data_IF_762130324833
#
_entry.id   IF_762130324833
#
_cell.length_a   1.000
_cell.length_b   1.000
_cell.length_c   1.000
_cell.angle_alpha   90.00
_cell.angle_beta   90.00
_cell.angle_gamma   90.00
#
_symmetry.space_group_name_H-M   'P 1'
#
loop_
_entity.id
_entity.type
_entity.pdbx_description
1 polymer ?
#
# COMPACT_ATOMS: atom_id res chain seq x y z
N UNK A 1 -7.31 114.79 94.63
CA UNK A 1 -8.29 115.05 94.18
C UNK A 1 -9.28 113.55 93.65
N UNK A 2 -10.56 113.37 94.18
CA UNK A 2 -10.63 111.54 93.86
C UNK A 2 -11.14 111.91 92.00
N UNK A 3 -10.95 111.78 91.13
CA UNK A 3 -11.81 111.19 89.92
C UNK A 3 -13.26 111.02 89.84
N UNK A 4 -14.22 111.58 89.12
CA UNK A 4 -15.45 111.34 89.29
C UNK A 4 -15.90 109.80 88.59
N UNK A 5 -16.12 108.99 89.53
CA UNK A 5 -16.24 107.67 88.92
C UNK A 5 -17.56 107.34 88.60
N UNK A 6 -17.85 107.27 87.25
CA UNK A 6 -18.97 107.09 86.44
C UNK A 6 -19.61 105.85 87.08
N UNK A 7 -20.34 105.70 87.92
CA UNK A 7 -21.17 104.23 88.40
C UNK A 7 -22.21 104.13 87.92
N UNK A 8 -22.90 102.88 87.77
CA UNK A 8 -24.04 102.27 86.85
C UNK A 8 -24.87 103.03 86.49
N UNK A 9 -25.40 103.09 85.40
CA UNK A 9 -26.19 103.66 84.19
C UNK A 9 -25.75 105.11 83.73
N UNK A 10 -24.88 105.67 84.10
CA UNK A 10 -24.36 106.92 83.37
C UNK A 10 -23.49 107.21 82.96
N UNK A 11 -23.87 106.10 81.39
CA UNK A 11 -23.18 105.66 80.31
C UNK A 11 -24.21 105.79 78.94
N UNK A 12 -25.20 106.70 78.68
CA UNK A 12 -26.22 106.84 77.74
C UNK A 12 -25.73 107.16 76.64
N UNK A 13 -25.65 106.59 75.47
CA UNK A 13 -25.49 106.33 74.26
C UNK A 13 -26.26 106.13 73.03
N UNK A 14 -27.74 106.63 73.92
CA UNK A 14 -28.37 106.06 72.64
C UNK A 14 -29.00 107.52 71.61
N UNK A 15 -29.74 106.85 70.33
CA UNK A 15 -30.66 107.28 69.45
C UNK A 15 -29.62 109.02 68.78
N UNK A 16 -28.37 108.91 68.90
CA UNK A 16 -27.82 109.67 67.89
C UNK A 16 -27.09 108.67 66.94
N UNK A 17 -26.60 108.77 65.55
CA UNK A 17 -25.97 108.09 64.41
C UNK A 17 -24.52 108.75 64.81
N UNK A 18 -24.00 109.27 66.26
CA UNK A 18 -22.42 109.51 66.96
C UNK A 18 -21.76 108.43 66.82
N UNK A 19 -20.42 108.28 66.65
CA UNK A 19 -19.29 107.41 67.30
C UNK A 19 -19.09 107.60 68.97
N UNK A 20 -18.66 107.08 69.57
CA UNK A 20 -17.69 107.31 70.57
C UNK A 20 -16.46 107.52 70.14
N UNK A 21 -15.82 108.67 70.47
CA UNK A 21 -14.40 109.20 70.50
C UNK A 21 -13.69 109.10 71.45
N UNK A 22 -12.99 107.36 71.14
CA UNK A 22 -12.21 106.80 72.29
C UNK A 22 -10.90 107.49 71.78
N UNK A 23 -9.92 107.26 72.98
CA UNK A 23 -8.49 107.66 72.42
C UNK A 23 -8.08 107.26 71.44
N UNK A 24 -7.09 108.34 70.73
CA UNK A 24 -6.34 108.22 69.62
C UNK A 24 -5.35 108.51 69.56
N UNK A 25 -4.27 107.79 68.90
CA UNK A 25 -2.38 108.32 68.97
C UNK A 25 -1.64 106.91 67.77
N UNK A 26 -1.02 107.37 67.54
CA UNK A 26 0.93 106.47 66.76
C UNK A 26 0.78 105.54 68.01
N UNK A 27 1.45 103.92 67.55
CA UNK A 27 1.90 103.25 68.58
C UNK A 27 2.89 104.13 69.69
N UNK A 28 3.72 105.05 69.21
CA UNK A 28 4.50 105.45 70.67
C UNK A 28 3.46 106.23 71.14
N UNK A 29 2.44 106.39 71.26
CA UNK A 29 1.42 107.31 72.46
C UNK A 29 0.28 106.09 73.08
N UNK A 30 1.13 104.58 72.91
CA UNK A 30 0.07 103.98 73.72
C UNK A 30 0.79 104.40 75.25
N UNK A 31 -0.59 104.58 76.42
CA UNK A 31 -0.56 104.66 77.69
C UNK A 31 0.62 103.89 78.05
N UNK A 32 1.63 104.08 78.63
CA UNK A 32 3.02 103.37 79.54
C UNK A 32 2.51 102.61 81.15
N UNK A 33 1.43 102.74 81.18
CA UNK A 33 0.54 101.95 82.18
C UNK A 33 -0.60 101.47 82.04
N UNK A 34 -1.15 100.59 81.16
CA UNK A 34 -2.23 100.43 80.59
C UNK A 34 -2.56 99.43 81.40
N UNK A 35 -4.15 99.29 81.96
CA UNK A 35 -4.95 98.33 82.14
C UNK A 35 -5.89 97.51 81.19
N UNK A 36 -6.03 96.16 81.49
CA UNK A 36 -6.57 95.08 80.61
C UNK A 36 -8.11 95.80 80.08
N UNK A 37 -8.74 95.74 79.35
CA UNK A 37 -9.65 96.53 78.63
C UNK A 37 -9.56 98.03 78.55
N UNK A 38 -8.82 98.41 78.46
CA UNK A 38 -8.75 99.97 77.53
C UNK A 38 -8.37 99.71 76.03
N UNK A 39 -9.30 100.56 75.22
CA UNK A 39 -9.54 100.43 73.84
C UNK A 39 -9.20 102.09 73.14
N UNK A 40 -8.65 101.60 72.20
CA UNK A 40 -8.11 103.07 71.64
C UNK A 40 -8.25 102.78 69.91
N UNK A 41 -8.24 104.18 69.19
CA UNK A 41 -7.41 103.98 67.74
C UNK A 41 -5.91 104.28 67.67
N UNK A 42 -5.14 103.47 66.55
CA UNK A 42 -3.88 103.33 66.68
C UNK A 42 -3.91 103.86 65.26
N UNK A 43 -3.34 105.52 64.78
CA UNK A 43 -3.37 105.85 64.11
C UNK A 43 -2.22 105.29 63.29
N UNK A 44 -0.64 104.73 64.17
CA UNK A 44 0.29 104.31 62.85
C UNK A 44 -0.51 102.48 62.40
N UNK A 45 -1.51 102.08 62.86
CA UNK A 45 -1.27 101.15 62.47
C UNK A 45 -3.32 100.92 61.93
N UNK A 46 -3.62 102.25 61.97
CA UNK A 46 -4.83 102.55 60.82
C UNK A 46 -5.88 101.64 61.61
N UNK A 47 -6.12 101.04 63.15
CA UNK A 47 -7.06 100.11 63.36
C UNK A 47 -7.40 100.22 64.74
N UNK A 48 -8.62 99.67 65.38
CA UNK A 48 -8.72 99.83 66.79
C UNK A 48 -7.48 98.62 67.37
N UNK A 49 -6.96 99.03 68.31
CA UNK A 49 -6.54 98.07 69.25
C UNK A 49 -6.85 98.20 71.09
N UNK A 50 -6.71 96.77 71.20
CA UNK A 50 -7.79 96.50 72.54
C UNK A 50 -6.05 96.33 73.57
N UNK A 51 -6.20 96.29 74.87
CA UNK A 51 -5.09 96.18 75.77
C UNK A 51 -5.58 95.08 76.48
N UNK A 52 -4.73 93.70 76.60
CA UNK A 52 -5.38 92.54 76.87
C UNK A 52 -3.89 91.76 77.61
N UNK A 53 -4.57 90.74 78.26
CA UNK A 53 -3.38 89.91 78.48
C UNK A 53 -1.74 90.28 79.09
N UNK A 54 -1.68 92.00 79.21
CA UNK A 54 -0.43 92.38 79.35
C UNK A 54 0.09 92.92 77.72
N UNK A 55 -0.43 93.04 76.78
CA UNK A 55 -0.18 93.97 75.39
C UNK A 55 -1.40 94.22 75.13
N UNK A 56 -1.28 95.06 74.21
CA UNK A 56 -2.06 95.85 73.21
C UNK A 56 -1.89 95.01 71.76
N UNK A 57 -3.31 94.38 71.55
CA UNK A 57 -3.73 93.78 70.07
C UNK A 57 -4.51 94.24 69.29
N UNK A 58 -4.93 94.26 68.48
CA UNK A 58 -5.68 94.42 67.24
C UNK A 58 -6.88 93.83 67.59
N UNK A 59 -8.13 94.63 67.83
CA UNK A 59 -9.72 94.61 67.44
C UNK A 59 -10.11 94.24 66.10
N UNK A 60 -9.94 93.51 65.16
CA UNK A 60 -10.06 92.95 64.32
C UNK A 60 -11.02 91.68 64.17
N UNK A 61 -12.25 91.89 63.08
CA UNK A 61 -12.78 90.24 63.35
C UNK A 61 -12.13 89.74 62.40
N UNK A 62 -10.98 88.75 62.96
CA UNK A 62 -10.29 87.57 62.28
C UNK A 62 -11.05 86.39 62.14
N UNK A 63 -11.48 86.03 61.22
CA UNK A 63 -11.73 84.54 60.88
C UNK A 63 -10.59 83.78 61.11
N UNK A 64 -10.51 82.47 61.32
CA UNK A 64 -9.48 82.09 60.86
C UNK A 64 -9.63 81.10 58.94
N UNK A 65 -8.96 82.01 58.42
CA UNK A 65 -8.44 81.36 57.03
C UNK A 65 -7.88 80.86 56.87
N UNK A 66 -7.09 79.59 57.16
CA UNK A 66 -5.89 78.68 56.81
C UNK A 66 -6.39 78.15 55.15
N UNK A 67 -5.71 78.51 54.40
CA UNK A 67 -5.55 78.81 53.17
C UNK A 67 -4.63 77.59 52.46
N UNK A 68 -4.06 77.43 51.33
CA UNK A 68 -3.34 76.04 51.03
C UNK A 68 -2.15 76.25 51.61
N UNK A 69 -1.10 77.34 51.62
CA UNK A 69 -0.44 78.01 51.74
C UNK A 69 -0.21 77.94 53.41
N UNK A 70 -1.05 77.25 54.26
CA UNK A 70 -0.46 77.06 55.74
C UNK A 70 -0.49 76.08 56.17
N UNK A 71 -1.12 74.85 54.86
CA UNK A 71 -0.36 73.78 54.94
C UNK A 71 1.31 73.32 55.39
N UNK A 72 1.56 72.43 56.71
CA UNK A 72 3.25 72.79 56.75
C UNK A 72 3.90 71.48 55.25
N UNK A 73 2.71 70.50 54.82
CA UNK A 73 3.51 69.81 53.42
C UNK A 73 3.19 70.49 52.28
N UNK A 74 2.16 71.42 51.94
CA UNK A 74 2.22 72.13 50.89
C UNK A 74 3.16 73.71 50.78
N UNK A 75 3.72 73.61 49.61
CA UNK A 75 4.58 74.81 49.25
C UNK A 75 4.59 75.11 47.79
N UNK A 76 3.64 76.15 47.61
CA UNK A 76 3.36 76.55 46.92
C UNK A 76 4.53 77.82 46.30
N UNK A 77 4.71 78.00 45.34
CA UNK A 77 5.91 79.04 44.71
C UNK A 77 5.51 79.77 43.09
N UNK A 78 5.17 80.62 43.61
CA UNK A 78 4.25 81.77 42.46
C UNK A 78 3.81 80.86 41.39
N UNK A 79 2.13 80.54 41.71
CA UNK A 79 1.71 79.16 40.72
C UNK A 79 1.05 80.39 39.43
N UNK A 80 1.27 79.22 38.07
CA UNK A 80 0.57 79.63 36.93
C UNK A 80 -0.12 78.70 36.30
N UNK A 81 -0.96 79.28 35.57
CA UNK A 81 -2.04 78.63 34.52
C UNK A 81 -1.81 77.01 34.57
N UNK A 82 -2.89 76.66 34.47
CA UNK A 82 -2.13 74.99 34.15
C UNK A 82 -0.99 73.93 34.95
N UNK A 83 -0.78 74.79 36.25
CA UNK A 83 -0.02 73.79 36.61
C UNK A 83 -0.95 72.99 38.17
N UNK A 84 -0.53 72.00 38.52
CA UNK A 84 -1.47 70.96 39.57
C UNK A 84 -0.13 70.55 40.72
N UNK A 85 -1.00 70.34 41.82
CA UNK A 85 -0.49 70.11 42.76
C UNK A 85 0.08 68.34 42.67
N UNK A 86 1.56 68.92 42.35
CA UNK A 86 2.35 67.32 42.80
C UNK A 86 3.07 67.05 43.53
N UNK A 87 3.30 65.63 44.10
CA UNK A 87 3.47 65.25 45.35
C UNK A 87 5.26 65.15 45.11
N UNK A 88 6.40 65.83 45.34
CA UNK A 88 7.72 65.88 45.26
C UNK A 88 8.71 64.31 45.66
N UNK A 89 7.62 63.80 46.40
CA UNK A 89 8.58 62.82 47.41
C UNK A 89 8.60 63.26 49.01
N UNK A 90 8.17 64.28 49.18
CA UNK A 90 8.41 64.98 50.50
C UNK A 90 6.65 66.02 50.58
N UNK A 91 7.04 66.83 50.20
CA UNK A 91 6.22 67.62 49.67
C UNK A 91 5.37 67.81 48.44
N UNK A 92 3.79 68.91 48.73
CA UNK A 92 2.91 68.80 47.46
C UNK A 92 3.32 70.58 47.15
N UNK A 93 3.81 70.53 45.84
CA UNK A 93 4.40 71.78 45.20
C UNK A 93 3.72 72.20 43.93
N UNK A 94 3.88 72.95 43.70
CA UNK A 94 2.78 73.67 42.54
C UNK A 94 3.56 73.29 40.77
N UNK A 95 3.37 72.10 39.91
CA UNK A 95 4.13 71.76 39.40
C UNK A 95 3.32 71.68 37.84
N UNK A 96 4.35 72.02 36.79
CA UNK A 96 3.52 72.12 35.34
C UNK A 96 2.78 70.55 35.55
N UNK A 97 1.77 70.28 34.53
CA UNK A 97 1.17 69.66 34.25
C UNK A 97 2.03 68.29 33.05
N UNK A 98 3.07 67.59 33.95
CA UNK A 98 3.42 66.51 33.03
C UNK A 98 2.91 65.50 32.76
N UNK A 99 2.73 65.66 32.11
CA UNK A 99 1.73 64.11 31.00
C UNK A 99 2.77 63.38 30.24
N UNK A 100 3.80 63.22 30.79
CA UNK A 100 4.10 61.50 30.46
C UNK A 100 3.81 60.59 31.51
N UNK A 101 2.64 59.86 31.50
CA UNK A 101 2.28 59.01 32.26
C UNK A 101 3.64 57.36 31.54
N UNK A 102 4.97 57.76 32.36
CA UNK A 102 5.41 56.36 32.18
C UNK A 102 5.62 55.60 32.50
N UNK A 103 4.31 54.68 31.87
CA UNK A 103 4.12 52.83 33.22
C UNK A 103 5.25 52.53 33.34
N UNK A 104 6.41 52.49 33.06
CA UNK A 104 7.70 51.96 33.26
C UNK A 104 8.93 52.89 33.47
N UNK A 105 9.67 53.02 34.81
CA UNK A 105 11.10 53.05 35.41
C UNK A 105 11.92 51.99 35.27
N UNK A 106 11.69 50.34 35.00
CA UNK A 106 12.17 49.50 34.80
C UNK A 106 13.21 49.44 34.04
N UNK A 107 14.62 49.02 33.77
CA UNK A 107 15.47 49.06 32.85
C UNK A 107 15.74 48.14 32.21
N UNK A 108 14.66 47.71 30.72
CA UNK A 108 14.75 46.31 30.05
C UNK A 108 13.25 46.52 29.12
N UNK A 109 12.32 47.02 29.42
CA UNK A 109 11.12 46.95 28.97
C UNK A 109 10.77 48.33 27.25
N UNK A 110 10.56 47.86 26.66
CA UNK A 110 10.51 49.14 25.36
C UNK A 110 9.37 48.48 24.29
N UNK A 111 8.82 49.50 23.73
CA UNK A 111 7.97 49.20 22.82
C UNK A 111 6.76 49.94 22.67
N UNK A 112 6.72 50.88 23.55
CA UNK A 112 5.84 52.32 23.87
C UNK A 112 5.72 53.96 23.87
N UNK A 113 5.18 54.14 22.64
CA UNK A 113 4.59 55.77 23.06
C UNK A 113 3.46 55.80 23.69
N UNK A 114 3.87 56.81 24.49
CA UNK A 114 2.81 57.29 25.52
C UNK A 114 1.61 56.58 24.93
N UNK A 115 0.78 56.44 25.69
CA UNK A 115 -0.72 55.53 25.28
C UNK A 115 -0.45 54.19 25.06
N UNK A 116 -0.07 53.54 24.84
CA UNK A 116 -0.22 51.80 24.57
C UNK A 116 -0.04 50.97 25.60
N UNK A 117 -0.58 49.91 25.74
CA UNK A 117 -0.94 49.05 26.68
C UNK A 117 -0.15 47.62 26.82
N UNK A 118 0.86 47.47 26.00
CA UNK A 118 1.60 46.49 25.88
C UNK A 118 2.88 46.54 26.41
N UNK A 119 3.67 46.02 27.40
CA UNK A 119 4.65 45.67 27.88
C UNK A 119 5.55 44.96 27.42
N UNK A 120 5.93 44.21 26.05
CA UNK A 120 6.97 43.54 25.57
C UNK A 120 8.32 43.61 26.78
N UNK A 121 8.87 42.54 27.30
CA UNK A 121 10.42 43.10 27.17
C UNK A 121 11.44 42.42 26.18
N UNK A 122 12.73 43.05 26.33
CA UNK A 122 13.34 43.28 25.26
C UNK A 122 13.59 41.83 24.46
N UNK A 123 13.54 40.45 25.22
CA UNK A 123 13.25 39.62 24.13
C UNK A 123 12.34 39.12 23.62
N UNK A 124 11.21 39.43 23.89
CA UNK A 124 9.57 39.70 23.05
C UNK A 124 9.47 40.61 22.48
N UNK A 125 9.96 41.91 22.09
CA UNK A 125 9.41 42.74 21.55
C UNK A 125 10.90 42.68 20.18
N UNK A 126 12.15 41.91 20.28
CA UNK A 126 12.48 41.23 19.58
C UNK A 126 11.93 39.92 18.87
N UNK A 127 11.38 39.28 19.26
CA UNK A 127 10.36 38.19 18.21
C UNK A 127 9.34 38.40 18.17
N UNK A 128 8.50 39.57 18.52
CA UNK A 128 7.58 40.11 18.21
C UNK A 128 8.25 41.47 16.38
N UNK A 129 9.22 41.82 16.95
CA UNK A 129 9.86 42.63 15.59
C UNK A 129 10.50 41.40 14.32
N UNK A 130 11.10 39.91 15.09
CA UNK A 130 11.30 39.11 13.85
C UNK A 130 10.36 38.79 12.89
N UNK A 131 9.13 38.45 13.77
CA UNK A 131 7.90 38.01 13.23
C UNK A 131 7.50 38.88 11.99
N UNK A 132 7.36 40.13 12.64
CA UNK A 132 6.86 40.97 11.72
C UNK A 132 7.80 41.85 10.59
N UNK A 133 9.01 41.41 10.93
CA UNK A 133 9.94 41.22 9.73
C UNK A 133 10.24 40.33 8.43
N UNK A 134 9.00 39.29 8.51
CA UNK A 134 8.93 38.73 7.64
C UNK A 134 7.80 38.49 6.80
N UNK A 135 7.98 38.22 5.56
CA UNK A 135 7.00 37.87 4.49
C UNK A 135 5.92 37.09 4.50
N UNK A 136 4.86 37.48 4.13
CA UNK A 136 3.77 36.66 4.26
C UNK A 136 4.46 34.80 3.69
N UNK A 137 3.06 34.19 4.34
CA UNK A 137 2.71 32.60 4.08
C UNK A 137 3.34 31.73 5.60
N UNK A 138 3.83 30.52 5.41
CA UNK A 138 4.42 29.43 6.34
C UNK A 138 5.71 30.03 6.71
N UNK A 139 5.46 29.94 8.05
CA UNK A 139 6.76 30.23 8.66
C UNK A 139 7.21 29.42 10.16
N UNK A 140 8.39 29.05 9.95
CA UNK A 140 9.28 28.13 11.35
C UNK A 140 9.95 28.93 12.25
N UNK A 141 9.49 28.48 12.74
CA UNK A 141 11.09 29.36 14.26
C UNK A 141 12.75 27.79 14.15
N UNK A 142 13.60 29.10 13.65
CA UNK A 142 14.19 27.68 13.31
C UNK A 142 15.29 28.27 14.71
N UNK A 143 15.22 29.40 15.35
CA UNK A 143 16.18 29.33 16.35
C UNK A 143 15.56 29.80 17.83
N UNK A 144 16.17 30.39 19.19
CA UNK A 144 15.41 31.49 19.81
C UNK A 144 15.59 32.83 19.10
N UNK A 145 14.04 33.05 19.03
CA UNK A 145 13.81 34.27 18.34
C UNK A 145 13.65 34.85 16.98
N UNK A 146 14.29 33.69 16.60
CA UNK A 146 14.24 33.29 14.94
C UNK A 146 13.61 32.99 14.37
N UNK A 147 13.00 33.18 13.40
CA UNK A 147 11.72 32.59 12.13
C UNK A 147 12.52 33.00 11.28
N UNK A 148 12.14 32.22 10.10
CA UNK A 148 12.19 31.95 9.01
C UNK A 148 11.33 31.55 7.54
N UNK A 149 10.88 32.26 6.97
CA UNK A 149 9.61 31.47 5.86
C UNK A 149 10.52 30.23 5.55
N UNK A 150 9.14 29.38 4.92
CA UNK A 150 9.14 27.83 4.94
C UNK A 150 8.26 27.81 3.30
N UNK A 151 8.88 26.48 2.58
CA UNK A 151 7.94 26.36 1.28
C UNK A 151 8.00 25.04 1.69
N UNK A 152 6.94 24.40 1.25
CA UNK A 152 6.56 22.89 0.93
C UNK A 152 6.55 22.35 -0.47
N UNK A 153 7.80 22.00 -0.88
CA UNK A 153 9.03 21.85 -1.95
C UNK A 153 7.96 20.40 -2.34
N UNK A 154 8.07 20.02 -3.56
CA UNK A 154 7.57 18.39 -4.18
C UNK A 154 9.07 17.98 -4.64
N UNK A 155 9.02 16.59 -4.55
CA UNK A 155 9.80 16.15 -4.95
C UNK A 155 9.89 15.61 -6.52
N UNK A 156 10.95 15.10 -7.27
CA UNK A 156 10.51 15.11 -8.82
C UNK A 156 9.31 14.46 -9.42
N UNK A 157 8.80 13.57 -8.31
CA UNK A 157 7.60 12.72 -8.79
C UNK A 157 6.97 12.00 -8.01
N UNK A 158 5.77 11.57 -7.98
CA UNK A 158 4.75 10.83 -7.20
C UNK A 158 3.80 12.00 -6.00
N UNK A 159 4.38 13.14 -6.16
CA UNK A 159 3.14 14.11 -5.25
C UNK A 159 3.54 15.34 -6.12
N UNK A 160 2.72 16.47 -6.44
CA UNK A 160 2.84 17.78 -6.31
C UNK A 160 1.97 18.49 -5.19
N UNK A 161 2.84 19.57 -5.17
CA UNK A 161 2.74 20.74 -4.05
C UNK A 161 2.34 22.09 -4.82
N UNK A 162 1.07 22.45 -4.85
CA UNK A 162 0.57 23.81 -5.03
C UNK A 162 0.58 24.72 -3.64
N UNK A 163 0.47 26.20 -4.06
CA UNK A 163 0.69 27.17 -2.95
C UNK A 163 1.80 26.20 -2.04
N UNK A 164 3.05 26.24 -2.04
CA UNK A 164 3.33 25.60 -1.34
C UNK A 164 3.94 26.53 0.21
N UNK A 165 3.91 27.74 -0.49
CA UNK A 165 4.66 28.32 0.52
C UNK A 165 3.78 29.45 1.53
N UNK A 166 1.89 28.83 1.24
CA UNK A 166 1.01 29.51 1.98
C UNK A 166 0.61 30.75 1.72
N UNK A 167 0.98 31.51 0.83
CA UNK A 167 0.65 32.86 0.23
C UNK A 167 0.05 33.15 -0.46
N UNK A 168 -0.07 32.96 -1.77
CA UNK A 168 -1.07 32.29 -2.99
C UNK A 168 -2.92 31.61 -2.53
N UNK A 169 -2.67 30.94 -1.39
CA UNK A 169 -3.85 30.11 -0.89
C UNK A 169 -3.31 28.87 0.13
N UNK A 170 -4.30 28.15 0.58
CA UNK A 170 -3.71 26.66 1.49
C UNK A 170 -2.57 26.12 0.52
N UNK A 171 -1.58 25.95 1.43
CA UNK A 171 -0.54 24.16 0.92
C UNK A 171 -1.24 22.99 0.34
N UNK A 172 -1.56 22.93 -0.68
CA UNK A 172 -2.41 21.57 -1.31
C UNK A 172 -0.93 20.40 -1.54
N UNK A 173 -1.60 19.34 -1.31
CA UNK A 173 -0.83 18.36 -1.90
C UNK A 173 -1.67 17.30 -2.28
N UNK A 174 -1.44 16.92 -3.77
CA UNK A 174 -1.98 16.05 -4.72
C UNK A 174 -0.74 14.90 -5.14
N UNK A 175 -1.67 13.21 -5.30
CA UNK A 175 -0.68 12.79 -6.36
C UNK A 175 -0.68 13.15 -8.00
N UNK A 176 0.79 12.40 -7.47
CA UNK A 176 1.48 13.07 -9.18
C UNK A 176 2.03 11.47 -9.94
N UNK A 177 2.15 11.33 -11.17
CA UNK A 177 2.48 10.10 -12.08
C UNK A 177 1.91 8.97 -11.44
N UNK A 178 2.75 7.69 -11.47
CA UNK A 178 2.23 6.22 -11.12
C UNK A 178 1.54 6.29 -9.76
N UNK A 179 1.58 7.07 -8.73
CA UNK A 179 0.50 7.21 -8.02
C UNK A 179 -0.65 7.52 -8.31
N UNK A 180 -0.79 8.51 -8.87
CA UNK A 180 -2.20 9.11 -9.04
C UNK A 180 -2.71 8.18 -10.11
N UNK A 181 -2.09 7.53 -11.16
CA UNK A 181 -2.75 6.29 -12.07
C UNK A 181 -2.90 5.19 -11.65
N UNK A 182 -2.48 4.82 -10.20
CA UNK A 182 -2.34 3.65 -9.48
C UNK A 182 -3.60 3.81 -8.58
N UNK A 183 -3.90 5.40 -7.71
CA UNK A 183 -4.83 6.23 -7.11
C UNK A 183 -6.07 5.83 -7.59
N UNK A 184 -5.97 6.32 -9.25
CA UNK A 184 -7.14 5.89 -10.15
C UNK A 184 -7.53 5.58 -11.18
N UNK A 185 -7.41 3.58 -10.37
CA UNK A 185 -7.32 2.46 -10.97
C UNK A 185 -9.31 2.17 -10.69
N UNK A 186 -9.86 1.62 -11.83
CA UNK A 186 -11.44 1.87 -11.22
C UNK A 186 -11.65 0.34 -11.11
N UNK A 187 -10.89 -0.44 -10.54
CA UNK A 187 -11.00 -2.14 -10.23
C UNK A 187 -9.77 -2.38 -9.82
N UNK A 188 -10.16 -3.57 -8.81
CA UNK A 188 -9.73 -4.81 -8.20
C UNK A 188 -9.04 -5.62 -8.68
N UNK A 189 -7.90 -6.25 -8.42
CA UNK A 189 -6.65 -7.62 -8.64
C UNK A 189 -5.45 -6.91 -8.87
N UNK A 190 -4.84 -7.96 -9.83
CA UNK A 190 -3.52 -7.42 -9.96
C UNK A 190 -3.24 -6.11 -11.47
N UNK A 191 -2.97 -5.01 -9.95
CA UNK A 191 -2.51 -4.29 -11.02
C UNK A 191 -0.99 -3.94 -11.50
N UNK A 192 -0.74 -3.89 -12.99
CA UNK A 192 0.24 -3.64 -13.79
C UNK A 192 0.49 -2.30 -14.32
N UNK A 193 1.68 -1.63 -14.24
CA UNK A 193 2.57 -0.97 -14.75
C UNK A 193 2.61 -1.16 -16.39
N UNK A 194 2.01 -0.63 -17.13
CA UNK A 194 2.08 -0.76 -18.27
C UNK A 194 2.74 0.27 -19.39
N UNK A 195 2.97 1.53 -18.73
CA UNK A 195 3.70 2.57 -19.34
C UNK A 195 3.96 3.33 -18.00
N UNK A 196 5.11 4.33 -18.38
CA UNK A 196 5.24 5.41 -17.42
C UNK A 196 3.61 5.99 -16.79
N UNK A 197 3.46 6.21 -15.94
CA UNK A 197 2.21 6.66 -15.16
C UNK A 197 0.88 6.31 -15.79
N UNK A 198 0.83 4.93 -16.30
CA UNK A 198 -0.11 4.28 -16.59
C UNK A 198 -0.27 2.76 -16.19
N UNK A 199 -1.23 2.36 -15.30
CA UNK A 199 -1.39 1.17 -14.53
C UNK A 199 -3.24 0.68 -15.18
N UNK A 200 -3.53 -0.48 -15.29
CA UNK A 200 -4.44 -1.35 -15.44
C UNK A 200 -4.30 -2.78 -14.58
N UNK A 201 -5.64 -3.39 -14.30
CA UNK A 201 -5.66 -4.35 -13.90
C UNK A 201 -5.48 -5.82 -14.74
N UNK A 202 -4.71 -6.89 -14.31
CA UNK A 202 -5.19 -7.95 -15.25
C UNK A 202 -5.56 -9.17 -14.69
N UNK A 203 -5.65 -9.93 -15.51
CA UNK A 203 -6.43 -11.67 -15.24
C UNK A 203 -5.41 -12.68 -15.78
N UNK A 204 -5.03 -13.50 -14.85
CA UNK A 204 -4.26 -14.39 -16.00
C UNK A 204 -4.99 -15.65 -16.53
N UNK A 205 -5.18 -15.99 -17.72
CA UNK A 205 -5.77 -16.43 -18.12
C UNK A 205 -5.21 -18.31 -18.79
N UNK A 206 -5.88 -19.29 -18.14
CA UNK A 206 -5.73 -20.11 -18.37
C UNK A 206 -6.58 -20.61 -19.91
N UNK A 207 -5.60 -21.30 -21.04
CA UNK A 207 -5.68 -22.22 -22.30
C UNK A 207 -6.65 -23.36 -22.11
N UNK A 208 -7.87 -23.48 -22.65
CA UNK A 208 -8.57 -24.54 -22.61
C UNK A 208 -7.73 -25.89 -22.54
N UNK A 209 -8.00 -27.28 -22.09
CA UNK A 209 -7.26 -28.34 -21.85
C UNK A 209 -5.62 -28.36 -21.92
N UNK A 210 -5.02 -27.25 -21.56
CA UNK A 210 -3.57 -27.29 -21.20
C UNK A 210 -3.85 -26.75 -19.49
N UNK A 211 -4.05 -25.76 -19.06
CA UNK A 211 -3.82 -24.98 -17.70
C UNK A 211 -5.38 -24.50 -17.54
N UNK A 212 -5.61 -25.05 -16.03
CA UNK A 212 -6.72 -24.13 -15.31
C UNK A 212 -6.22 -23.67 -14.43
N UNK A 213 -6.95 -22.39 -14.38
CA UNK A 213 -6.65 -21.00 -13.57
C UNK A 213 -8.10 -20.61 -13.11
N UNK A 214 -8.17 -20.67 -11.46
CA UNK A 214 -9.20 -20.30 -10.78
C UNK A 214 -8.59 -19.22 -9.79
N UNK A 215 -9.09 -18.33 -9.71
CA UNK A 215 -9.61 -17.01 -8.75
C UNK A 215 -8.26 -15.65 -9.64
N UNK A 216 -7.69 -16.02 -11.25
CA UNK A 216 -6.98 -15.48 -11.85
C UNK A 216 -6.61 -14.05 -12.11
N UNK A 217 -7.71 -13.57 -11.96
CA UNK A 217 -8.17 -11.58 -11.67
C UNK A 217 -7.38 -11.30 -9.86
N UNK A 218 -6.93 -12.33 -8.86
CA UNK A 218 -6.72 -11.94 -7.50
C UNK A 218 -7.70 -11.18 -6.91
N UNK A 219 -9.06 -10.94 -6.98
CA UNK A 219 -10.11 -10.23 -6.27
C UNK A 219 -11.14 -11.26 -5.25
N UNK A 220 -11.38 -12.14 -5.87
CA UNK A 220 -12.07 -13.31 -5.11
C UNK A 220 -11.23 -14.22 -4.38
N UNK A 221 -10.25 -14.65 -4.37
CA UNK A 221 -9.40 -15.16 -3.97
C UNK A 221 -8.04 -15.28 -4.45
N UNK A 222 -7.05 -15.85 -3.84
CA UNK A 222 -5.37 -16.21 -4.74
C UNK A 222 -5.78 -16.78 -6.11
N UNK A 223 -5.11 -16.35 -6.84
CA UNK A 223 -4.62 -17.00 -8.13
C UNK A 223 -4.16 -18.21 -8.04
N UNK A 224 -4.77 -19.10 -8.21
CA UNK A 224 -4.66 -20.90 -8.34
C UNK A 224 -4.19 -20.75 -9.78
N UNK A 225 -3.14 -21.71 -10.28
CA UNK A 225 -2.92 -22.60 -11.50
C UNK A 225 -2.76 -23.95 -11.41
N UNK A 226 -2.98 -24.86 -11.82
CA UNK A 226 -3.18 -26.33 -12.19
C UNK A 226 -3.33 -27.01 -13.47
N UNK A 227 -3.09 -27.77 -13.78
CA UNK A 227 -3.21 -28.68 -14.85
C UNK A 227 -4.63 -28.45 -14.96
N UNK A 228 -5.05 -29.14 -16.32
CA UNK A 228 -6.35 -29.21 -16.76
C UNK A 228 -6.68 -30.46 -16.87
N UNK A 229 -8.15 -31.16 -16.58
CA UNK A 229 -8.59 -32.60 -16.53
C UNK A 229 -8.05 -32.99 -17.12
N UNK A 230 -8.09 -33.02 -18.54
CA UNK A 230 -8.23 -33.07 -19.93
C UNK A 230 -7.04 -32.21 -20.59
N UNK A 231 -5.37 -32.85 -20.08
CA UNK A 231 -4.14 -32.06 -20.57
C UNK A 231 -3.93 -32.50 -21.92
N UNK A 232 -4.17 -31.66 -23.54
CA UNK A 232 -3.86 -31.59 -24.51
C UNK A 232 -2.29 -30.79 -24.51
N UNK A 233 -1.29 -31.70 -24.61
CA UNK A 233 -0.08 -31.43 -24.65
C UNK A 233 0.58 -30.98 -26.43
N UNK A 234 0.47 -29.80 -26.57
CA UNK A 234 0.79 -29.18 -27.77
C UNK A 234 1.81 -29.30 -28.62
N UNK A 235 1.67 -28.76 -30.18
CA UNK A 235 2.84 -28.81 -30.70
C UNK A 235 3.42 -30.55 -31.34
N UNK A 236 4.08 -30.61 -32.16
CA UNK A 236 4.96 -31.50 -32.78
C UNK A 236 5.87 -32.34 -32.42
N UNK A 237 6.09 -32.07 -31.50
CA UNK A 237 7.61 -32.67 -30.85
C UNK A 237 7.18 -33.78 -29.82
N UNK A 238 7.72 -34.75 -29.40
CA UNK A 238 7.92 -36.04 -28.38
C UNK A 238 7.70 -35.27 -26.83
N UNK A 239 6.62 -35.82 -26.37
CA UNK A 239 6.75 -35.74 -24.47
C UNK A 239 7.40 -36.98 -24.22
N UNK A 240 8.33 -36.35 -23.03
CA UNK A 240 9.13 -37.14 -22.45
C UNK A 240 8.29 -37.71 -21.19
N UNK A 241 8.30 -38.84 -21.41
CA UNK A 241 7.88 -39.60 -20.08
C UNK A 241 8.84 -40.10 -18.84
N UNK A 242 8.38 -40.76 -17.49
CA UNK A 242 9.66 -41.23 -17.08
C UNK A 242 10.16 -42.32 -17.14
N UNK A 243 11.60 -41.91 -17.05
CA UNK A 243 12.43 -42.62 -17.66
C UNK A 243 13.60 -43.56 -16.31
N UNK A 244 13.48 -44.93 -16.38
CA UNK A 244 14.60 -45.93 -15.66
C UNK A 244 14.40 -47.24 -15.77
N UNK A 245 14.98 -48.20 -14.93
CA UNK A 245 14.64 -49.81 -14.94
C UNK A 245 14.08 -50.21 -14.39
N UNK A 246 13.66 -51.59 -14.68
CA UNK A 246 12.70 -52.39 -13.92
C UNK A 246 12.46 -52.19 -12.02
N UNK A 247 13.85 -51.73 -11.77
CA UNK A 247 14.04 -52.01 -10.38
C UNK A 247 13.21 -50.13 -9.86
N UNK A 248 13.55 -49.62 -10.84
CA UNK A 248 12.86 -47.87 -10.80
C UNK A 248 11.24 -47.95 -10.57
N UNK A 249 10.76 -48.63 -10.63
CA UNK A 249 9.22 -48.73 -11.03
C UNK A 249 8.74 -47.77 -10.30
N UNK A 250 9.06 -48.09 -8.61
CA UNK A 250 8.24 -47.20 -7.63
C UNK A 250 6.70 -47.86 -7.29
N UNK A 251 6.32 -46.75 -6.31
CA UNK A 251 4.47 -47.37 -6.13
C UNK A 251 3.82 -47.01 -7.40
N UNK A 252 3.19 -48.06 -8.27
CA UNK A 252 2.86 -47.90 -9.65
C UNK A 252 0.97 -47.66 -9.07
N UNK A 253 0.41 -47.02 -10.09
CA UNK A 253 -1.10 -47.08 -9.98
C UNK A 253 -1.35 -46.93 -11.41
N UNK A 254 -2.73 -47.25 -11.30
CA UNK A 254 -3.65 -47.90 -13.05
C UNK A 254 -3.77 -46.58 -14.01
N UNK A 255 -2.86 -46.55 -15.30
CA UNK A 255 -2.94 -45.75 -16.24
C UNK A 255 -1.68 -44.96 -16.08
N UNK A 256 -0.80 -45.27 -15.43
CA UNK A 256 0.73 -44.97 -15.61
C UNK A 256 1.32 -44.98 -16.87
N UNK A 257 2.22 -44.53 -17.35
CA UNK A 257 2.97 -44.96 -18.61
C UNK A 257 4.29 -44.10 -18.40
N UNK A 258 5.35 -45.75 -18.47
CA UNK A 258 6.78 -44.58 -18.64
C UNK A 258 7.75 -45.56 -19.76
N UNK A 259 8.91 -45.25 -20.26
CA UNK A 259 9.81 -45.74 -20.32
C UNK A 259 10.74 -46.77 -19.63
N UNK A 260 11.48 -47.89 -19.91
CA UNK A 260 11.78 -48.54 -19.28
C UNK A 260 13.21 -49.35 -19.98
N UNK A 261 14.74 -48.50 -19.38
CA UNK A 261 15.69 -48.66 -19.71
C UNK A 261 16.09 -49.77 -20.01
N UNK A 262 15.33 -51.19 -19.10
CA UNK A 262 16.07 -52.59 -19.04
C UNK A 262 15.21 -53.39 -19.78
N UNK A 263 13.98 -53.08 -20.44
CA UNK A 263 13.68 -53.52 -21.63
C UNK A 263 13.56 -53.18 -22.82
N UNK A 264 13.80 -51.97 -23.03
CA UNK A 264 13.99 -50.68 -23.97
C UNK A 264 12.77 -50.18 -25.31
N UNK A 265 11.65 -50.72 -24.10
CA UNK A 265 10.75 -50.44 -24.37
C UNK A 265 9.56 -49.43 -23.41
N UNK A 266 8.33 -48.94 -23.97
CA UNK A 266 7.54 -48.03 -23.09
C UNK A 266 6.59 -49.52 -22.46
N UNK A 267 6.15 -48.83 -21.23
CA UNK A 267 5.29 -49.61 -20.16
C UNK A 267 4.05 -48.79 -19.77
N UNK A 268 3.11 -49.58 -19.89
CA UNK A 268 1.85 -49.25 -18.80
C UNK A 268 1.94 -49.89 -17.91
N UNK A 269 1.18 -49.46 -16.35
CA UNK A 269 0.54 -50.17 -15.66
C UNK A 269 -1.05 -50.10 -15.70
N UNK A 270 -1.61 -51.58 -15.69
CA UNK A 270 -2.83 -51.55 -15.81
C UNK A 270 -3.20 -52.77 -15.34
N UNK A 271 -4.49 -52.85 -14.35
CA UNK A 271 -4.95 -54.49 -13.63
C UNK A 271 -4.29 -54.45 -12.79
N UNK A 272 -3.11 -53.86 -11.93
CA UNK A 272 -1.76 -54.04 -11.19
C UNK A 272 -0.61 -54.56 -11.60
N UNK A 273 -0.54 -55.02 -12.61
CA UNK A 273 0.63 -55.51 -14.04
C UNK A 273 1.47 -54.43 -14.64
N UNK A 274 2.93 -54.06 -14.67
CA UNK A 274 2.94 -53.62 -15.65
C UNK A 274 3.29 -54.13 -16.96
N UNK A 275 2.83 -53.81 -18.50
CA UNK A 275 2.44 -54.58 -19.44
C UNK A 275 3.62 -53.56 -20.40
N UNK A 276 4.12 -54.25 -21.53
CA UNK A 276 4.33 -53.83 -22.75
C UNK A 276 3.38 -53.11 -23.70
N UNK A 277 4.13 -51.73 -24.19
CA UNK A 277 2.42 -50.90 -25.08
C UNK A 277 3.07 -50.29 -25.80
N UNK A 278 4.99 -51.20 -26.39
CA UNK A 278 5.02 -51.51 -28.03
C UNK A 278 4.19 -52.14 -28.17
N UNK A 279 4.12 -52.24 -29.90
CA UNK A 279 3.12 -53.48 -30.48
C UNK A 279 4.12 -54.66 -30.32
N UNK A 280 3.57 -55.47 -30.26
CA UNK A 280 4.08 -57.03 -30.04
C UNK A 280 3.99 -57.97 -31.44
N UNK A 281 4.98 -57.49 -32.11
CA UNK A 281 5.08 -58.48 -33.29
C UNK A 281 4.59 -59.99 -32.72
N UNK A 282 3.32 -60.71 -33.01
CA UNK A 282 2.60 -61.16 -33.29
C UNK A 282 3.31 -62.62 -32.43
N UNK A 283 3.93 -62.51 -31.27
CA UNK A 283 4.74 -63.86 -30.96
C UNK A 283 4.18 -65.01 -30.63
N UNK A 284 4.14 -65.82 -31.56
CA UNK A 284 3.45 -67.01 -30.98
C UNK A 284 4.17 -67.96 -30.59
N UNK A 285 5.73 -67.51 -30.25
CA UNK A 285 6.85 -68.42 -29.63
C UNK A 285 6.67 -68.71 -27.91
N UNK A 286 5.71 -69.43 -28.14
CA UNK A 286 5.13 -70.34 -26.49
C UNK A 286 3.86 -70.17 -25.78
N UNK A 287 2.66 -70.13 -26.88
CA UNK A 287 1.17 -69.31 -26.88
C UNK A 287 0.40 -70.65 -27.80
N UNK A 288 0.75 -71.88 -27.44
CA UNK A 288 -0.30 -73.34 -27.81
C UNK A 288 -1.81 -73.35 -27.69
N UNK A 289 -2.46 -72.21 -27.14
CA UNK A 289 -3.67 -72.25 -26.66
C UNK A 289 -4.59 -71.28 -27.50
N UNK A 290 -4.40 -70.49 -28.35
CA UNK A 290 -5.41 -69.40 -28.81
C UNK A 290 -6.10 -69.60 -30.24
N UNK A 291 -5.88 -70.69 -30.50
CA UNK A 291 -6.93 -71.44 -31.78
C UNK A 291 -7.69 -72.03 -31.26
N UNK A 292 -8.34 -71.83 -30.54
CA UNK A 292 -9.92 -72.58 -30.22
C UNK A 292 -11.01 -71.96 -30.62
N UNK A 293 -11.79 -71.58 -31.61
CA UNK A 293 -12.61 -70.24 -32.07
C UNK A 293 -12.78 -70.73 -33.63
N UNK A 294 -14.26 -70.52 -34.01
CA UNK A 294 -14.76 -70.49 -35.17
C UNK A 294 -14.16 -69.35 -36.47
N UNK A 295 -13.07 -69.44 -36.48
CA UNK A 295 -13.22 -68.18 -37.81
C UNK A 295 -13.74 -68.12 -39.11
N UNK A 296 -14.50 -66.33 -38.85
CA UNK A 296 -14.59 -66.00 -40.16
C UNK A 296 -14.46 -66.68 -41.57
N UNK A 297 -15.46 -67.12 -42.22
CA UNK A 297 -14.78 -67.19 -43.83
C UNK A 297 -14.39 -65.78 -44.36
N UNK A 298 -13.31 -66.22 -44.97
CA UNK A 298 -12.41 -64.87 -45.26
C UNK A 298 -11.37 -64.03 -44.46
N UNK A 299 -11.30 -64.68 -43.50
CA UNK A 299 -10.71 -63.85 -42.55
C UNK A 299 -8.87 -63.67 -42.81
N UNK A 300 -8.40 -63.26 -43.11
CA UNK A 300 -6.38 -63.48 -42.98
C UNK A 300 -6.08 -63.24 -41.68
N UNK A 301 -5.65 -64.26 -41.59
CA UNK A 301 -4.87 -64.79 -40.46
C UNK A 301 -2.63 -64.61 -40.60
N UNK A 302 -3.24 -64.54 -41.82
CA UNK A 302 -0.92 -64.41 -42.19
C UNK A 302 -1.39 -63.80 -43.01
N UNK A 303 -0.09 -62.73 -43.33
CA UNK A 303 0.17 -62.10 -44.73
C UNK A 303 1.76 -62.29 -44.83
N UNK A 304 1.93 -63.30 -45.82
CA UNK A 304 3.17 -63.67 -46.71
C UNK A 304 3.78 -62.27 -46.92
N UNK A 305 5.38 -62.84 -47.18
CA UNK A 305 5.98 -61.61 -47.81
C UNK A 305 6.65 -62.96 -49.05
N UNK A 306 7.39 -62.43 -49.91
CA UNK A 306 8.07 -63.36 -50.97
C UNK A 306 9.40 -63.94 -50.32
N UNK A 307 9.47 -64.60 -50.46
CA UNK A 307 10.87 -66.27 -50.24
C UNK A 307 10.77 -66.52 -48.77
N UNK A 308 9.79 -66.51 -47.81
CA UNK A 308 9.47 -66.59 -46.53
C UNK A 308 9.70 -68.68 -46.32
N UNK A 309 10.03 -69.46 -45.95
CA UNK A 309 9.67 -70.51 -46.00
C UNK A 309 8.18 -70.42 -44.68
N UNK A 310 7.08 -71.69 -45.22
CA UNK A 310 6.92 -72.25 -44.00
C UNK A 310 6.38 -73.63 -43.57
N UNK A 311 6.34 -73.34 -42.20
CA UNK A 311 7.02 -74.65 -41.27
C UNK A 311 5.93 -75.15 -40.46
N UNK A 312 5.08 -76.28 -40.85
CA UNK A 312 4.10 -76.62 -40.01
C UNK A 312 4.81 -77.91 -38.64
N UNK A 313 4.50 -77.95 -37.51
CA UNK A 313 4.53 -78.82 -36.49
C UNK A 313 3.76 -80.29 -36.62
N UNK A 314 4.73 -81.27 -36.25
CA UNK A 314 4.04 -82.21 -36.40
C UNK A 314 2.80 -82.39 -35.52
N UNK A 315 2.20 -83.31 -35.37
CA UNK A 315 0.94 -83.60 -34.52
C UNK A 315 -0.62 -83.07 -34.10
N UNK A 316 -0.23 -81.77 -35.53
CA UNK A 316 -2.04 -81.83 -35.74
C UNK A 316 -3.00 -82.00 -36.45
N UNK A 317 -3.71 -82.54 -35.58
CA UNK A 317 -5.28 -83.48 -36.57
C UNK A 317 -6.23 -81.92 -36.63
N UNK A 318 -6.93 -82.16 -37.83
CA UNK A 318 -8.17 -81.27 -38.19
C UNK A 318 -6.92 -79.72 -38.67
N UNK A 319 -6.02 -80.14 -39.19
CA UNK A 319 -5.18 -78.90 -39.57
C UNK A 319 -5.29 -78.43 -40.82
N UNK A 320 -6.17 -77.07 -41.25
CA UNK A 320 -6.21 -76.34 -42.44
C UNK A 320 -5.76 -74.91 -42.80
N UNK A 321 -5.30 -75.00 -44.03
CA UNK A 321 -4.55 -73.61 -44.81
C UNK A 321 -5.15 -73.92 -46.04
N UNK A 322 -4.68 -72.59 -47.19
CA UNK A 322 -5.57 -73.25 -48.77
C UNK A 322 -4.71 -72.17 -49.80
N UNK A 323 -4.80 -72.34 -51.36
CA UNK A 323 -4.55 -71.57 -52.03
C UNK A 323 -5.76 -71.08 -52.96
N UNK A 324 -5.60 -70.13 -52.94
CA UNK A 324 -6.35 -68.96 -53.96
C UNK A 324 -5.81 -68.00 -54.86
N UNK A 325 -6.04 -67.69 -55.86
CA UNK A 325 -5.30 -66.46 -56.66
C UNK A 325 -6.22 -65.06 -56.44
N UNK A 326 -6.27 -64.40 -55.36
CA UNK A 326 -6.90 -62.76 -55.56
C UNK A 326 -6.42 -62.03 -56.48
N UNK A 327 -5.68 -62.27 -57.69
CA UNK A 327 -5.09 -61.30 -58.35
C UNK A 327 -5.82 -61.34 -59.73
N UNK A 328 -6.61 -61.85 -59.96
CA UNK A 328 -7.34 -62.06 -61.33
C UNK A 328 -6.67 -62.58 -62.29
N UNK A 329 -5.50 -63.27 -62.37
CA UNK A 329 -4.92 -64.12 -63.00
C UNK A 329 -5.49 -65.39 -63.40
N UNK A 330 -5.89 -65.37 -65.12
CA UNK A 330 -5.97 -66.56 -65.62
C UNK A 330 -4.83 -68.01 -65.28
N UNK A 331 -3.67 -67.71 -65.13
CA UNK A 331 -2.84 -69.05 -64.56
C UNK A 331 -2.82 -70.02 -63.93
N UNK A 332 -2.35 -71.56 -64.28
CA UNK A 332 -1.95 -72.40 -63.78
C UNK A 332 -1.12 -72.05 -62.56
N UNK A 333 -0.57 -72.26 -61.51
CA UNK A 333 0.06 -71.97 -60.72
C UNK A 333 0.73 -73.29 -59.94
N UNK A 334 1.66 -73.64 -59.55
CA UNK A 334 2.36 -74.80 -59.14
C UNK A 334 3.22 -74.38 -57.62
N UNK A 335 3.12 -75.30 -57.05
CA UNK A 335 3.48 -75.21 -55.54
C UNK A 335 4.45 -76.34 -55.10
N UNK A 336 5.83 -76.14 -54.30
CA UNK A 336 6.45 -77.82 -54.83
C UNK A 336 6.29 -78.06 -52.50
N UNK A 337 6.05 -79.43 -52.66
CA UNK A 337 6.29 -79.98 -51.47
C UNK A 337 7.50 -80.56 -51.15
N UNK A 338 7.99 -80.23 -50.05
CA UNK A 338 9.47 -80.83 -49.50
C UNK A 338 9.05 -81.16 -47.95
N UNK A 339 9.55 -82.46 -48.14
CA UNK A 339 10.12 -83.24 -46.62
C UNK A 339 10.97 -82.96 -46.21
N UNK A 340 11.68 -82.47 -45.39
CA UNK A 340 12.59 -81.77 -44.78
C UNK A 340 12.83 -82.69 -43.16
N UNK A 341 14.44 -83.34 -44.02
CA UNK A 341 15.12 -84.11 -42.60
C UNK A 341 16.45 -83.56 -42.24
N UNK A 342 16.42 -82.46 -42.67
CA UNK A 342 17.95 -82.16 -42.96
C UNK A 342 18.20 -81.82 -44.08
N UNK A 343 17.76 -82.30 -45.04
CA UNK A 343 17.93 -81.36 -46.16
C UNK A 343 16.05 -81.48 -46.81
N UNK A 344 16.00 -80.33 -47.66
CA UNK A 344 14.49 -80.61 -48.72
C UNK A 344 14.75 -81.55 -49.91
N UNK A 345 13.93 -82.41 -49.60
CA UNK A 345 13.41 -83.81 -50.87
C UNK A 345 12.15 -83.33 -50.72
N UNK A 346 12.25 -83.27 -52.40
CA UNK A 346 10.48 -83.23 -53.14
C UNK A 346 9.93 -84.19 -52.50
N UNK A 347 8.39 -83.77 -52.64
CA UNK A 347 7.84 -84.88 -52.24
C UNK A 347 6.43 -85.09 -52.51
N UNK A 348 6.20 -84.25 -53.63
CA UNK A 348 4.94 -83.68 -54.52
C UNK A 348 4.37 -82.35 -54.54
N UNK A 349 3.57 -82.19 -55.36
CA UNK A 349 3.39 -80.37 -55.64
C UNK A 349 1.60 -80.16 -55.38
N UNK A 350 1.55 -79.04 -55.22
CA UNK A 350 0.41 -78.74 -55.22
C UNK A 350 -0.42 -77.53 -56.38
N UNK A 351 -1.10 -77.89 -57.13
CA UNK A 351 -1.33 -77.35 -58.29
C UNK A 351 -2.70 -76.84 -58.81
N UNK A 352 -3.03 -75.68 -58.73
CA UNK A 352 -4.42 -74.93 -59.04
C UNK A 352 -4.69 -74.55 -60.23
N UNK A 353 -5.43 -74.40 -61.00
CA UNK A 353 -5.89 -73.15 -62.40
C UNK A 353 -7.40 -72.49 -61.98
N UNK A 354 -6.71 -71.14 -62.16
CA UNK A 354 -7.98 -70.39 -62.02
C UNK A 354 -9.49 -70.71 -62.87
N UNK A 355 -10.60 -70.07 -62.77
CA UNK A 355 -11.10 -69.27 -61.75
C UNK A 355 -10.77 -70.06 -59.91
N UNK A 356 -11.75 -71.05 -59.81
CA UNK A 356 -11.81 -71.50 -58.37
C UNK A 356 -11.86 -73.21 -58.94
N UNK A 357 -11.16 -73.77 -58.75
CA UNK A 357 -11.32 -75.26 -58.55
C UNK A 357 -10.14 -76.05 -56.94
N UNK A 358 -10.89 -76.78 -56.79
CA UNK A 358 -10.02 -77.71 -55.64
C UNK A 358 -8.92 -77.58 -56.07
N UNK A 359 -7.60 -77.65 -55.48
CA UNK A 359 -6.49 -77.60 -55.75
C UNK A 359 -6.02 -79.04 -55.51
N UNK A 360 -5.24 -79.46 -56.58
CA UNK A 360 -4.67 -80.92 -56.63
C UNK A 360 -3.62 -81.14 -56.02
N UNK A 361 -3.61 -81.70 -55.29
CA UNK A 361 -2.13 -82.38 -54.45
C UNK A 361 -1.80 -83.70 -54.68
N UNK A 362 -0.85 -83.56 -55.35
CA UNK A 362 0.00 -84.99 -55.80
C UNK A 362 1.45 -85.28 -55.22
N UNK A 363 1.34 -85.69 -54.31
CA UNK A 363 3.06 -86.86 -53.86
C UNK A 363 3.27 -87.70 -54.89
N UNK A 364 4.34 -87.51 -55.21
CA UNK A 364 5.58 -88.42 -56.17
C UNK A 364 6.02 -89.98 -55.59
N UNK A 365 5.79 -89.98 -54.42
CA UNK A 365 5.90 -91.24 -53.10
C UNK A 365 4.78 -91.59 -51.96
N UNK A 366 4.95 -92.19 -51.57
CA UNK A 366 4.59 -92.73 -50.13
C UNK A 366 5.54 -91.60 -49.36
N UNK A 367 5.21 -90.98 -48.00
CA UNK A 367 6.31 -90.30 -47.26
C UNK A 367 5.98 -91.04 -45.81
N UNK A 368 6.82 -90.77 -45.04
CA UNK A 368 6.58 -91.38 -43.62
C UNK A 368 7.47 -90.17 -43.04
N UNK A 369 6.65 -89.91 -42.19
CA UNK A 369 7.14 -88.49 -41.26
C UNK A 369 7.86 -89.21 -39.42
N UNK A 370 8.85 -88.76 -39.76
CA UNK A 370 9.65 -88.79 -38.02
C UNK A 370 9.69 -87.56 -37.35
N UNK A 371 9.44 -88.15 -35.86
CA UNK A 371 9.70 -87.18 -35.23
C UNK A 371 10.80 -86.19 -34.88
N UNK A 372 10.71 -84.39 -35.31
CA UNK A 372 11.63 -83.92 -36.41
C UNK A 372 11.37 -83.48 -37.26
N UNK A 373 11.18 -83.97 -38.44
CA UNK A 373 10.70 -84.11 -39.72
C UNK A 373 9.54 -82.64 -39.27
N UNK A 374 10.24 -81.71 -40.85
CA UNK A 374 9.06 -80.54 -41.74
C UNK A 374 8.66 -80.86 -43.02
N UNK A 375 7.15 -80.51 -42.97
CA UNK A 375 7.03 -80.52 -44.31
C UNK A 375 6.93 -78.61 -44.30
N UNK A 376 7.74 -78.13 -46.10
CA UNK A 376 7.30 -77.25 -46.36
C UNK A 376 7.27 -77.70 -47.29
N UNK A 377 6.41 -75.92 -47.40
CA UNK A 377 5.87 -75.80 -49.26
C UNK A 377 6.91 -74.35 -49.76
N UNK A 378 7.21 -74.43 -50.80
CA UNK A 378 7.96 -73.41 -51.45
C UNK A 378 6.99 -73.17 -52.74
N UNK A 379 6.38 -71.99 -53.18
CA UNK A 379 6.17 -71.56 -54.17
C UNK A 379 7.14 -70.54 -55.34
N UNK A 380 7.04 -71.05 -56.46
CA UNK A 380 7.86 -69.83 -57.51
C UNK A 380 6.96 -69.32 -58.27
N UNK A 381 6.40 -68.54 -57.69
CA UNK A 381 5.62 -67.87 -58.39
C UNK A 381 5.90 -66.04 -59.36
N UNK A 382 5.51 -66.30 -60.70
CA UNK A 382 5.74 -64.81 -61.33
C UNK A 382 4.36 -64.29 -61.11
N UNK A 383 4.16 -63.23 -60.69
CA UNK A 383 2.68 -62.76 -60.07
C UNK A 383 2.41 -62.16 -58.53
N UNK A 384 2.48 -61.51 -57.59
CA UNK A 384 2.18 -61.69 -56.07
C UNK A 384 1.08 -62.10 -56.03
N UNK A 385 1.06 -62.98 -54.60
CA UNK A 385 -0.50 -63.51 -54.64
C UNK A 385 -0.36 -63.97 -53.10
N UNK A 386 -1.32 -63.41 -51.68
CA UNK A 386 -0.88 -63.42 -50.44
C UNK A 386 -1.82 -65.08 -50.83
N UNK A 387 -1.36 -65.71 -49.70
CA UNK A 387 -1.94 -67.38 -48.83
C UNK A 387 -2.59 -66.93 -48.34
N UNK A 388 -3.91 -67.27 -48.08
CA UNK A 388 -5.24 -67.40 -46.81
C UNK A 388 -6.08 -68.64 -47.18
N UNK A 389 -6.75 -69.23 -46.36
CA UNK A 389 -7.79 -70.17 -46.32
C UNK A 389 -7.61 -71.70 -45.46
N UNK A 390 -8.32 -72.64 -45.41
CA UNK A 390 -8.43 -74.17 -45.09
C UNK A 390 -8.30 -74.88 -45.58
N UNK A 391 -7.54 -76.50 -45.01
CA UNK A 391 -7.41 -77.52 -46.18
C UNK A 391 -7.66 -78.68 -44.97
N UNK A 392 -8.74 -79.78 -45.30
CA UNK A 392 -8.09 -80.99 -44.19
C UNK A 392 -7.04 -82.11 -44.63
N UNK A 393 -5.87 -82.18 -43.71
CA UNK A 393 -5.38 -83.14 -43.56
C UNK A 393 -5.90 -84.51 -42.42
N UNK A 394 -6.01 -85.55 -43.46
CA UNK A 394 -5.98 -86.87 -42.80
C UNK A 394 -5.06 -87.78 -42.48
N UNK A 395 -4.44 -87.35 -41.87
CA UNK A 395 -2.60 -88.23 -41.55
C UNK A 395 -3.50 -89.75 -40.66
N UNK A 396 -3.59 -90.77 -41.46
CA UNK A 396 -4.15 -91.76 -41.13
C UNK A 396 -2.90 -92.99 -40.29
N UNK A 397 -2.47 -92.59 -39.31
CA UNK A 397 -1.01 -93.36 -38.50
C UNK A 397 -1.42 -94.61 -38.59
N UNK A 398 -0.97 -95.30 -39.24
CA UNK A 398 -0.85 -97.11 -38.92
C UNK A 398 0.27 -97.22 -38.06
N UNK A 399 -0.14 -97.75 -36.72
CA UNK A 399 0.46 -98.11 -35.37
C UNK A 399 1.63 -99.21 -36.18
#
# INVERSE_FOLDING_TARGET
MSQPKIVANQLDLGTSTSAIKIPSGTTSERPISPSNGEIRYNSTLSGFEGYAGGSWAALTAGALTATLDDLTDVIISAPVINQILTFDGTNWINSTASSPVAHNTLTGLQGGSAGQYFHLSSAQNTTVSSLNALGNGLFAKTAAGVYSTRTLTAPISGITVTNGDGIAGNPTLALSDDLSSLEGLSTNGIATRTASNTWVTRVITGTTNQLLVSDGDGVIGNPTISLSTNVVLPGTASVTLPIGTTAQRGTATNGQIRYNTTTGLFEGYQSGTWVNLSPVVFDISGHTSWLNGSIAEGTTIFSYVANDQFTLPIGLTNSHFYLADASGNTGSKTFTIYHYTGSLTQVGTISYTAPYVTPTITFTSAVTFAIGDALIINGTTSGEGTLIGSFTFNLKATY
#
